data_IF_710169860138
#
_entry.id   IF_710169860138
#
_cell.length_a   1.000
_cell.length_b   1.000
_cell.length_c   1.000
_cell.angle_alpha   90.00
_cell.angle_beta   90.00
_cell.angle_gamma   90.00
#
_symmetry.space_group_name_H-M   'P 1'
#
loop_
_entity.id
_entity.type
_entity.pdbx_description
1 polymer ?
#
# COMPACT_ATOMS: atom_id res chain seq x y z
N UNK A 1 7.33 3.64 -3.76
CA UNK A 1 6.14 3.79 -4.71
C UNK A 1 7.28 4.43 -6.09
N UNK A 2 7.14 4.37 -7.22
CA UNK A 2 7.91 4.89 -8.42
C UNK A 2 6.51 5.70 -9.41
N UNK A 3 6.70 6.91 -9.86
CA UNK A 3 5.60 7.29 -11.11
C UNK A 3 6.69 6.98 -11.77
N UNK A 4 7.83 6.95 -11.83
CA UNK A 4 8.82 6.73 -13.51
C UNK A 4 8.26 5.13 -14.55
N UNK A 5 7.96 5.55 -15.42
CA UNK A 5 7.42 4.62 -16.11
C UNK A 5 8.93 4.09 -16.15
N UNK A 6 9.91 4.07 -16.82
CA UNK A 6 11.66 3.90 -16.62
C UNK A 6 11.75 2.71 -16.01
N UNK A 7 11.43 3.33 -14.25
CA UNK A 7 11.63 2.88 -13.72
C UNK A 7 11.07 0.91 -13.09
N UNK A 8 9.46 1.51 -14.05
CA UNK A 8 8.52 0.32 -14.13
C UNK A 8 9.23 -0.71 -15.01
N UNK A 9 9.27 -0.13 -16.46
CA UNK A 9 10.02 -0.80 -17.29
C UNK A 9 10.78 -2.06 -16.90
N UNK A 10 12.15 -1.32 -16.04
CA UNK A 10 13.28 -1.94 -15.60
C UNK A 10 12.82 -2.79 -14.37
N UNK A 11 12.11 -2.41 -13.30
CA UNK A 11 12.06 -2.86 -12.47
C UNK A 11 11.20 -4.10 -11.91
N UNK A 12 9.84 -4.55 -12.98
CA UNK A 12 8.83 -4.91 -12.83
C UNK A 12 8.86 -6.48 -13.82
N UNK A 13 8.69 -7.89 -13.76
CA UNK A 13 8.89 -8.54 -14.58
C UNK A 13 7.51 -8.75 -15.12
N UNK A 14 7.06 -8.28 -16.42
CA UNK A 14 5.93 -8.63 -16.94
C UNK A 14 5.81 -9.89 -17.28
N UNK A 15 4.45 -10.32 -17.79
CA UNK A 15 4.39 -11.79 -18.77
C UNK A 15 4.58 -12.15 -19.71
N UNK A 16 5.26 -10.77 -20.35
CA UNK A 16 5.79 -11.41 -21.61
C UNK A 16 6.58 -9.90 -22.05
N UNK A 17 7.52 -9.50 -22.60
CA UNK A 17 8.80 -8.52 -23.17
C UNK A 17 7.74 -7.33 -23.54
N UNK A 18 7.56 -6.05 -23.16
CA UNK A 18 7.55 -4.87 -23.39
C UNK A 18 8.37 -3.71 -23.32
N UNK A 19 8.50 -3.23 -24.84
CA UNK A 19 9.58 -1.87 -24.78
C UNK A 19 8.78 -0.76 -23.61
N UNK A 20 9.63 0.21 -23.25
CA UNK A 20 8.91 1.34 -23.26
C UNK A 20 7.99 2.21 -23.20
N UNK A 21 7.66 1.91 -24.74
CA UNK A 21 6.60 3.18 -25.32
C UNK A 21 5.28 2.29 -25.21
N UNK A 22 5.24 0.94 -25.09
CA UNK A 22 4.07 0.17 -25.04
C UNK A 22 3.05 0.75 -23.91
N UNK A 23 4.20 0.25 -22.83
CA UNK A 23 4.41 0.60 -21.18
C UNK A 23 3.36 1.94 -21.07
N UNK A 24 3.90 2.87 -21.30
CA UNK A 24 3.43 4.50 -21.75
C UNK A 24 2.16 4.93 -22.93
N UNK A 25 2.20 4.12 -23.85
CA UNK A 25 1.17 4.36 -24.51
C UNK A 25 -0.01 3.28 -23.78
N UNK A 26 -0.04 2.12 -23.23
CA UNK A 26 -1.34 1.55 -22.19
C UNK A 26 -1.08 2.57 -20.68
N UNK A 27 -0.33 3.26 -20.35
CA UNK A 27 -0.66 3.71 -19.26
C UNK A 27 -1.76 5.08 -19.43
N UNK A 28 -1.33 6.00 -20.38
CA UNK A 28 -1.68 7.16 -20.76
C UNK A 28 -3.08 6.79 -21.75
N UNK A 29 -3.09 5.26 -22.29
CA UNK A 29 -4.49 5.18 -22.41
C UNK A 29 -5.71 4.95 -21.06
N UNK A 30 -5.26 4.31 -20.12
CA UNK A 30 -5.67 4.05 -19.08
C UNK A 30 -6.51 5.26 -18.54
N UNK A 31 -5.64 6.25 -18.85
CA UNK A 31 -5.65 7.36 -17.85
C UNK A 31 -6.51 8.29 -18.42
N UNK A 32 -6.47 8.33 -19.93
CA UNK A 32 -6.61 9.90 -20.82
C UNK A 32 -7.95 9.10 -21.88
N UNK A 33 -7.69 7.80 -22.28
CA UNK A 33 -9.18 7.29 -23.08
C UNK A 33 -10.33 6.64 -22.42
N UNK A 34 -11.23 7.52 -22.53
CA UNK A 34 -12.27 7.52 -21.72
C UNK A 34 -13.33 5.78 -21.60
N UNK A 35 -13.24 5.34 -23.29
CA UNK A 35 -13.35 4.04 -23.29
C UNK A 35 -12.84 3.04 -22.81
N UNK A 36 -11.47 3.39 -22.58
CA UNK A 36 -10.39 2.55 -21.88
C UNK A 36 -10.59 2.23 -19.95
N UNK A 37 -10.94 3.24 -20.08
CA UNK A 37 -10.73 4.32 -18.31
C UNK A 37 -12.53 3.43 -17.74
N UNK A 38 -13.39 4.30 -18.40
CA UNK A 38 -14.46 3.48 -17.94
C UNK A 38 -15.04 1.83 -17.85
N UNK A 39 -13.82 1.35 -19.16
CA UNK A 39 -13.69 -0.75 -19.39
C UNK A 39 -12.62 -0.88 -17.33
N UNK A 40 -11.74 -0.33 -17.79
CA UNK A 40 -11.32 -0.84 -16.44
C UNK A 40 -12.06 -0.42 -15.42
N UNK A 41 -13.02 0.98 -15.16
CA UNK A 41 -13.30 0.93 -14.14
C UNK A 41 -14.38 0.19 -13.60
N UNK A 42 -15.31 -0.19 -14.89
CA UNK A 42 -15.96 -1.34 -14.93
C UNK A 42 -15.88 -2.70 -14.24
N UNK A 43 -14.48 -2.84 -14.47
CA UNK A 43 -13.66 -4.41 -14.41
C UNK A 43 -13.53 -4.42 -12.95
N UNK A 44 -12.43 -3.36 -12.50
CA UNK A 44 -12.47 -3.19 -10.84
C UNK A 44 -13.91 -3.54 -9.72
N UNK A 45 -15.35 -2.66 -10.34
CA UNK A 45 -16.27 -3.10 -9.54
C UNK A 45 -16.58 -4.53 -9.26
N UNK A 46 -16.41 -5.64 -10.60
CA UNK A 46 -16.72 -6.91 -10.87
C UNK A 46 -15.66 -7.81 -9.86
N UNK A 47 -14.30 -7.37 -9.52
CA UNK A 47 -13.39 -7.89 -8.61
C UNK A 47 -14.17 -8.53 -7.62
N UNK A 48 -14.02 -10.89 -7.23
CA UNK A 48 -14.06 -11.33 -6.50
C UNK A 48 -14.06 -10.73 -5.25
N UNK A 49 -14.19 -10.95 -3.99
CA UNK A 49 -14.28 -9.84 -2.97
C UNK A 49 -13.03 -10.76 -2.23
N UNK A 50 -12.51 -11.43 -2.60
CA UNK A 50 -10.81 -12.10 -2.47
C UNK A 50 -9.93 -11.73 -3.03
N UNK A 51 -10.26 -11.02 -4.33
CA UNK A 51 -8.97 -10.68 -4.98
C UNK A 51 -9.07 -9.05 -4.52
N UNK A 52 -10.51 -8.65 -3.86
CA UNK A 52 -10.38 -7.21 -3.88
C UNK A 52 -9.35 -7.10 -2.36
N UNK A 53 -9.39 -7.87 -1.44
CA UNK A 53 -8.63 -8.73 -0.18
C UNK A 53 -7.54 -8.56 -0.60
N UNK A 54 -7.15 -9.07 -1.10
CA UNK A 54 -5.49 -9.89 -1.20
C UNK A 54 -4.55 -9.04 -1.98
N UNK A 55 -5.63 -7.55 -3.01
CA UNK A 55 -5.15 -6.39 -3.42
C UNK A 55 -4.97 -5.30 -1.85
N UNK A 56 -5.90 -4.89 -1.36
CA UNK A 56 -6.06 -4.68 0.31
C UNK A 56 -5.10 -4.93 1.15
N UNK A 57 -4.65 -6.21 1.12
CA UNK A 57 -3.31 -6.49 2.44
C UNK A 57 -2.07 -6.08 1.63
N UNK A 58 -2.15 -5.51 0.19
CA UNK A 58 -0.61 -5.15 -0.29
C UNK A 58 -0.73 -3.94 -0.12
N UNK A 59 -1.63 -3.08 0.20
CA UNK A 59 -1.38 -1.52 0.19
C UNK A 59 -0.29 -1.07 1.00
N UNK A 60 -0.11 0.02 0.22
CA UNK A 60 1.45 0.50 1.13
C UNK A 60 0.93 1.32 2.24
N UNK A 61 1.50 1.41 3.43
CA UNK A 61 1.13 2.67 4.32
C UNK A 61 1.53 3.75 4.04
N UNK A 62 0.66 4.77 4.44
CA UNK A 62 0.60 5.88 4.23
C UNK A 62 1.54 6.81 5.08
N UNK A 63 1.79 7.78 4.50
CA UNK A 63 2.88 8.75 5.80
C UNK A 63 2.45 8.86 6.57
N UNK A 64 0.76 9.29 7.02
CA UNK A 64 -0.19 9.61 7.74
C UNK A 64 -0.19 8.25 8.39
N UNK A 65 -0.09 7.02 8.23
CA UNK A 65 -0.52 5.54 9.27
C UNK A 65 1.23 5.43 9.74
N UNK A 66 2.25 5.17 9.02
CA UNK A 66 3.68 5.49 9.30
C UNK A 66 3.50 6.84 10.79
N UNK A 67 3.21 7.86 10.49
CA UNK A 67 3.46 8.61 11.78
C UNK A 67 2.61 8.46 12.62
N UNK A 68 1.23 7.69 13.10
CA UNK A 68 1.25 6.90 13.95
C UNK A 68 1.19 5.71 14.54
N UNK A 69 2.18 4.76 13.52
CA UNK A 69 3.24 3.61 14.14
C UNK A 69 4.29 4.32 14.88
N UNK A 70 4.95 5.35 14.53
CA UNK A 70 6.18 6.01 14.62
C UNK A 70 5.98 6.37 16.08
N UNK A 71 4.68 6.49 16.58
CA UNK A 71 4.80 7.11 17.87
C UNK A 71 4.79 6.15 19.28
N UNK A 72 4.38 4.76 18.49
CA UNK A 72 4.54 3.27 19.42
C UNK A 72 6.00 3.55 20.15
N UNK A 73 5.96 3.56 21.26
CA UNK A 73 7.44 3.35 21.60
C UNK A 73 8.33 1.98 21.63
N UNK A 74 9.28 2.06 21.16
CA UNK A 74 9.93 0.55 20.98
C UNK A 74 10.38 0.09 22.42
N UNK A 75 10.58 0.50 23.63
CA UNK A 75 10.92 -0.09 24.43
C UNK A 75 9.83 -0.55 25.03
N UNK A 76 8.97 0.32 25.09
CA UNK A 76 7.27 -0.91 25.50
C UNK A 76 7.66 -2.18 24.88
N UNK A 77 7.31 -3.18 25.03
CA UNK A 77 6.96 -4.45 23.99
C UNK A 77 5.54 -4.21 23.92
N UNK A 78 4.99 -4.08 22.61
CA UNK A 78 3.78 -3.83 22.15
C UNK A 78 3.01 -4.89 21.55
N UNK A 79 2.04 -5.19 22.85
CA UNK A 79 1.07 -6.31 22.36
C UNK A 79 0.15 -6.33 20.52
N UNK A 80 0.31 -7.37 20.81
CA UNK A 80 -1.37 -6.56 19.34
C UNK A 80 -2.71 -6.21 20.06
N UNK A 81 -3.05 -6.14 21.04
CA UNK A 81 -3.75 -5.23 21.46
C UNK A 81 -3.56 -3.94 21.44
N UNK A 82 -2.41 -3.21 21.56
CA UNK A 82 -1.98 -2.15 21.19
C UNK A 82 -1.90 -1.22 20.19
N UNK A 83 -2.29 -2.52 19.13
CA UNK A 83 -2.20 -2.16 17.40
C UNK A 83 -3.74 -2.30 17.35
N UNK A 84 -4.63 -2.88 18.18
CA UNK A 84 -5.99 -2.93 17.65
C UNK A 84 -6.65 -1.78 18.62
N UNK A 85 -5.95 -1.02 19.82
CA UNK A 85 -6.52 -0.11 19.95
C UNK A 85 -6.34 0.79 19.35
N UNK A 86 -4.81 0.94 18.54
CA UNK A 86 -4.25 2.38 17.47
C UNK A 86 -5.40 2.25 16.36
N UNK A 87 -6.18 1.10 16.06
CA UNK A 87 -6.68 0.69 14.62
C UNK A 87 -8.00 1.65 15.00
N UNK A 88 -8.67 1.25 16.25
CA UNK A 88 -10.11 1.68 17.06
C UNK A 88 -9.68 3.30 17.17
N UNK A 89 -9.33 4.14 17.42
CA UNK A 89 -8.28 5.13 17.75
C UNK A 89 -8.62 6.57 16.76
N UNK A 90 -8.00 5.55 15.61
CA UNK A 90 -7.99 6.30 14.18
C UNK A 90 -8.11 5.96 13.30
N UNK A 91 -9.77 5.13 13.19
CA UNK A 91 -10.18 4.63 11.44
C UNK A 91 -10.46 5.73 10.65
N UNK A 92 -10.12 6.56 10.66
CA UNK A 92 -10.18 7.90 9.66
C UNK A 92 -8.50 7.60 9.03
N UNK A 93 -7.72 7.42 9.65
CA UNK A 93 -6.42 7.38 9.37
C UNK A 93 -5.50 6.19 8.70
N UNK A 94 -6.16 5.09 9.25
CA UNK A 94 -6.00 3.44 8.48
C UNK A 94 -7.02 3.39 7.71
N UNK A 95 -6.22 2.46 6.55
CA UNK A 95 -6.98 1.78 5.54
C UNK A 95 -8.09 0.99 6.17
N UNK A 96 -9.29 0.84 5.39
CA UNK A 96 -9.98 -0.18 6.46
C UNK A 96 -9.89 -1.34 6.47
N UNK A 97 -9.07 -2.06 5.68
CA UNK A 97 -8.43 -3.15 5.45
C UNK A 97 -7.10 -3.29 6.35
N UNK A 98 -7.01 -2.43 7.37
CA UNK A 98 -5.96 -2.62 7.94
C UNK A 98 -6.10 -3.78 9.45
N UNK A 99 -5.29 -4.49 9.23
CA UNK A 99 -5.43 -5.48 11.16
C UNK A 99 -4.20 -4.81 11.86
N UNK A 100 -4.30 -5.31 12.90
CA UNK A 100 -3.46 -5.19 14.43
C UNK A 100 -2.23 -6.12 13.92
N UNK A 101 -2.42 -7.10 13.21
CA UNK A 101 -1.45 -7.90 13.24
C UNK A 101 -0.11 -7.38 11.82
N UNK A 102 -0.88 -6.84 10.74
CA UNK A 102 -0.53 -6.01 9.69
C UNK A 102 0.22 -4.77 9.95
N UNK A 103 -0.34 -3.84 11.23
CA UNK A 103 0.28 -2.63 11.75
C UNK A 103 1.76 -3.48 12.92
N UNK A 104 1.94 -4.37 12.95
CA UNK A 104 2.69 -4.83 14.20
C UNK A 104 3.95 -5.49 13.46
N UNK A 105 3.83 -6.15 12.55
CA UNK A 105 4.40 -6.24 11.06
C UNK A 105 5.34 -5.35 10.66
N UNK A 106 4.63 -4.03 10.09
CA UNK A 106 4.95 -2.77 9.89
C UNK A 106 5.73 -2.05 10.89
N UNK A 107 5.69 -1.50 11.51
CA UNK A 107 6.16 -1.40 13.60
C UNK A 107 7.66 -2.33 13.29
N UNK A 108 6.92 -3.45 13.33
CA UNK A 108 8.73 -4.22 13.43
C UNK A 108 9.89 -3.88 12.17
N UNK A 109 8.82 -3.27 11.23
CA UNK A 109 10.42 -3.09 10.49
C UNK A 109 10.74 -2.26 10.64
N UNK A 110 9.76 -0.66 10.70
CA UNK A 110 10.24 0.05 10.74
C UNK A 110 11.14 0.39 12.11
N UNK A 111 10.91 -0.42 13.26
CA UNK A 111 11.89 -0.87 14.35
C UNK A 111 13.21 -0.62 14.08
N UNK A 112 13.51 -1.71 12.75
CA UNK A 112 14.81 -2.64 12.13
C UNK A 112 15.02 -1.23 11.42
N UNK A 113 14.87 -0.43 11.16
CA UNK A 113 15.25 0.27 9.93
C UNK A 113 15.52 2.00 10.65
N UNK A 114 15.17 1.90 12.20
CA UNK A 114 15.18 3.10 12.60
C UNK A 114 14.24 4.32 12.34
N UNK A 115 13.01 4.06 12.36
CA UNK A 115 11.99 4.87 11.74
C UNK A 115 11.09 5.21 12.65
N UNK A 116 11.20 4.91 14.03
CA UNK A 116 10.31 5.22 15.32
C UNK A 116 10.85 6.48 15.63
N UNK A 117 10.42 6.77 16.52
CA UNK A 117 10.26 8.58 17.05
C UNK A 117 11.19 8.24 18.05
N UNK A 118 11.42 7.35 18.83
CA UNK A 118 11.85 7.49 19.77
C UNK A 118 13.77 6.84 19.33
N UNK A 119 13.69 6.46 18.29
CA UNK A 119 15.84 6.01 17.52
C UNK A 119 15.96 6.95 16.80
N UNK A 120 15.20 8.21 16.47
CA UNK A 120 15.46 9.14 15.99
C UNK A 120 15.76 10.23 17.12
#
# INVERSE_FOLDING_TARGET
>A
QTNDLSSVHLGVKFSCRFNLREIQERWYALLYDPVISKLACQAMRQLHPEAIAAIQSKVLFSKAEERLLSQVGSSTQPTLDTFQELLHKHPEVFYPSRTAKALQLHWQLMKQYYLLADQT
#
